data_IF_692627710300
#
_entry.id   IF_692627710300
#
_cell.length_a   1.000
_cell.length_b   1.000
_cell.length_c   1.000
_cell.angle_alpha   90.00
_cell.angle_beta   90.00
_cell.angle_gamma   90.00
#
_symmetry.space_group_name_H-M   'P 1'
#
loop_
_entity.id
_entity.type
_entity.pdbx_description
1 polymer ?
#
# COMPACT_ATOMS: atom_id res chain seq x y z
N UNK A 1 2.57 -21.79 2.07
CA UNK A 1 2.19 -21.50 3.38
C UNK A 1 0.76 -21.30 2.69
N UNK A 2 0.01 -20.62 3.99
CA UNK A 2 -1.70 -20.48 4.01
C UNK A 2 -2.07 -18.99 2.95
N UNK A 3 -1.07 -18.05 3.10
CA UNK A 3 -1.05 -16.99 2.14
C UNK A 3 -0.78 -17.36 0.75
N UNK A 4 -0.07 -18.39 -0.02
CA UNK A 4 0.60 -18.78 -0.79
C UNK A 4 -0.69 -19.45 -1.79
N UNK A 5 -1.31 -20.31 -0.80
CA UNK A 5 -2.54 -20.79 -1.45
C UNK A 5 -4.06 -19.59 -1.90
N UNK A 6 -3.91 -18.42 -0.99
CA UNK A 6 -4.95 -17.38 -0.53
C UNK A 6 -4.25 -16.41 -1.96
N UNK A 7 -3.06 -16.63 -2.00
CA UNK A 7 -3.05 -15.41 -3.22
C UNK A 7 -3.28 -16.28 -4.87
N UNK A 8 -2.64 -17.51 -4.98
CA UNK A 8 -3.05 -18.21 -5.99
C UNK A 8 -4.67 -18.34 -6.44
N UNK A 9 -5.42 -18.57 -5.01
CA UNK A 9 -6.68 -18.95 -5.53
C UNK A 9 -7.84 -17.13 -5.98
N UNK A 10 -6.87 -16.53 -5.52
CA UNK A 10 -7.33 -14.92 -5.49
C UNK A 10 -6.46 -14.08 -7.34
N UNK A 11 -5.56 -14.41 -7.52
CA UNK A 11 -4.30 -14.41 -8.23
C UNK A 11 -5.08 -14.12 -9.62
N UNK A 12 -5.93 -13.09 -9.62
CA UNK A 12 -6.42 -12.31 -11.49
C UNK A 12 -5.08 -11.13 -11.44
N UNK A 13 -5.51 -10.50 -12.59
CA UNK A 13 -4.61 -9.10 -13.20
C UNK A 13 -4.70 -8.44 -11.85
N UNK A 14 -3.71 -7.69 -11.47
CA UNK A 14 -3.52 -6.96 -10.81
C UNK A 14 -2.89 -7.20 -9.42
N UNK A 15 -2.89 -8.49 -9.06
CA UNK A 15 -2.46 -8.75 -7.74
C UNK A 15 -1.18 -7.73 -7.59
N UNK A 16 -0.76 -7.53 -6.19
CA UNK A 16 0.43 -7.11 -5.43
C UNK A 16 0.90 -7.83 -4.41
N UNK A 17 1.95 -8.65 -4.34
CA UNK A 17 2.49 -8.89 -3.39
C UNK A 17 4.36 -8.54 -2.52
N UNK A 18 4.11 -8.10 -1.49
CA UNK A 18 5.45 -7.43 -1.49
C UNK A 18 5.52 -7.28 0.43
N UNK A 19 6.84 -7.44 0.44
CA UNK A 19 7.58 -7.51 2.19
C UNK A 19 7.03 -5.94 2.20
N UNK A 20 6.26 -5.55 3.85
CA UNK A 20 5.80 -4.45 4.48
C UNK A 20 7.33 -3.33 3.87
N UNK A 21 8.38 -3.36 4.57
CA UNK A 21 9.94 -2.71 4.62
C UNK A 21 9.61 -2.11 3.39
N UNK A 22 9.91 -3.10 2.36
CA UNK A 22 9.97 -2.61 0.57
C UNK A 22 8.83 -1.50 0.10
N UNK A 23 7.63 -2.01 0.76
CA UNK A 23 6.00 -1.12 0.58
C UNK A 23 6.30 -0.07 0.87
N UNK A 24 6.94 0.20 2.17
CA UNK A 24 7.30 1.60 3.20
C UNK A 24 8.27 2.67 2.60
N UNK A 25 9.30 1.65 1.91
CA UNK A 25 10.49 2.55 1.41
C UNK A 25 9.85 3.05 -0.04
N UNK A 26 9.12 2.68 -0.88
CA UNK A 26 8.56 2.98 -2.28
C UNK A 26 7.65 4.12 -1.84
N UNK A 27 6.52 4.02 -0.77
CA UNK A 27 5.75 5.33 -0.16
C UNK A 27 6.26 6.32 0.11
N UNK A 28 7.73 6.03 0.97
CA UNK A 28 8.53 6.88 1.35
C UNK A 28 9.08 7.91 0.01
N UNK A 29 9.49 7.22 -0.61
CA UNK A 29 10.17 7.42 -2.28
C UNK A 29 9.07 8.55 -2.89
N UNK A 30 7.88 8.04 -2.78
CA UNK A 30 6.88 8.69 -3.57
C UNK A 30 6.65 10.32 -2.77
N UNK A 31 6.31 9.90 -1.19
CA UNK A 31 5.99 10.75 -0.56
C UNK A 31 6.95 11.98 -0.85
N UNK A 32 8.28 12.18 -0.80
CA UNK A 32 9.22 13.06 -1.14
C UNK A 32 9.57 13.56 -2.39
N UNK A 33 8.89 12.81 -3.24
CA UNK A 33 8.44 13.10 -4.48
C UNK A 33 7.36 14.05 -4.72
N UNK A 34 6.41 14.01 -4.19
CA UNK A 34 4.94 14.45 -3.95
C UNK A 34 5.03 16.14 -2.85
N UNK A 35 6.31 16.40 -2.16
CA UNK A 35 6.33 17.45 -0.96
C UNK A 35 5.34 17.99 -1.10
N UNK A 36 5.35 19.11 -2.30
CA UNK A 36 4.53 20.17 -2.21
C UNK A 36 3.62 20.26 -2.77
N UNK A 37 3.13 18.98 -3.08
CA UNK A 37 1.51 18.62 -3.78
C UNK A 37 0.63 18.20 -2.47
N UNK A 38 -0.52 18.60 -2.50
CA UNK A 38 -1.52 18.99 -1.29
C UNK A 38 -2.05 17.59 -1.64
N UNK A 39 -2.13 17.16 -0.08
CA UNK A 39 -2.47 15.29 0.14
C UNK A 39 -1.89 14.58 -0.73
N UNK A 40 -1.07 14.45 -0.30
CA UNK A 40 0.29 13.39 -1.50
C UNK A 40 -0.46 11.79 -1.10
N UNK A 41 -0.35 11.60 -0.16
CA UNK A 41 -1.00 9.64 0.67
C UNK A 41 -2.10 9.65 -0.38
N UNK A 42 -3.05 10.86 -0.57
CA UNK A 42 -4.49 10.34 -1.54
C UNK A 42 -4.02 9.86 -2.56
N UNK A 43 -2.72 11.16 -3.42
CA UNK A 43 -2.13 10.60 -4.66
C UNK A 43 -1.83 9.53 -4.69
N UNK A 44 -1.23 8.97 -3.78
CA UNK A 44 -0.28 7.46 -4.11
C UNK A 44 -1.52 6.73 -3.62
N UNK A 45 -2.36 6.63 -3.15
CA UNK A 45 -3.68 5.56 -3.19
C UNK A 45 -4.32 5.77 -3.91
N UNK A 46 -4.98 6.85 -4.61
CA UNK A 46 -5.64 6.77 -6.06
C UNK A 46 -4.06 5.95 -7.08
N UNK A 47 -3.09 5.85 -7.44
CA UNK A 47 -1.63 5.35 -7.99
C UNK A 47 -2.10 3.45 -7.61
N UNK A 48 -2.05 3.50 -6.25
CA UNK A 48 -2.11 2.31 -6.21
C UNK A 48 -3.37 1.45 -6.23
N UNK A 49 -4.33 2.00 -5.61
CA UNK A 49 -6.02 1.48 -6.38
C UNK A 49 -6.20 1.22 -7.84
N UNK A 50 -5.25 2.33 -8.59
CA UNK A 50 -5.55 1.77 -10.23
C UNK A 50 -4.70 0.85 -10.87
N UNK A 51 -3.74 0.19 -9.99
CA UNK A 51 -2.34 -0.37 -10.01
C UNK A 51 -2.63 -1.86 -9.91
N UNK A 52 -3.35 -1.65 -8.68
CA UNK A 52 -3.58 -2.77 -7.74
C UNK A 52 -5.05 -2.96 -7.47
N UNK A 53 -5.37 -4.26 -7.43
CA UNK A 53 -6.74 -4.70 -6.86
C UNK A 53 -6.63 -5.73 -5.85
N UNK A 54 -5.35 -6.12 -5.61
CA UNK A 54 -5.14 -7.08 -4.17
C UNK A 54 -3.66 -6.40 -3.28
N UNK A 55 -3.68 -6.42 -2.76
CA UNK A 55 -2.15 -5.88 -1.95
C UNK A 55 -1.64 -6.79 -0.95
N UNK A 56 -0.76 -7.52 -0.96
CA UNK A 56 -0.20 -8.85 0.29
C UNK A 56 0.67 -7.97 0.70
N UNK A 57 0.35 -7.73 1.95
CA UNK A 57 1.65 -7.35 3.18
C UNK A 57 2.39 -8.18 3.36
N UNK A 58 3.56 -8.92 3.11
CA UNK A 58 3.91 -9.94 4.12
C UNK A 58 4.90 -9.29 5.11
N UNK A 59 4.69 -10.04 6.03
CA UNK A 59 5.73 -9.63 7.68
C UNK A 59 4.88 -7.93 7.92
N UNK A 60 4.32 -8.18 7.96
CA UNK A 60 3.83 -6.58 8.55
C UNK A 60 4.11 -6.44 10.01
N UNK A 61 4.78 -5.67 10.06
CA UNK A 61 5.53 -4.98 11.46
C UNK A 61 6.07 -3.06 11.54
N UNK A 62 5.26 -2.62 12.21
CA UNK A 62 5.33 -0.98 12.05
C UNK A 62 6.60 -0.91 13.89
N UNK A 63 7.72 -0.69 13.59
CA UNK A 63 8.22 0.49 14.22
C UNK A 63 8.15 1.05 15.05
N UNK A 64 7.87 2.43 13.73
CA UNK A 64 7.87 3.65 14.29
C UNK A 64 6.66 4.12 14.43
N UNK A 65 6.19 5.34 14.65
CA UNK A 65 5.04 5.98 14.91
C UNK A 65 4.83 6.63 13.44
N UNK A 66 5.79 6.98 13.22
CA UNK A 66 5.52 7.68 11.52
C UNK A 66 5.01 6.76 10.81
N UNK A 67 5.96 5.63 10.83
CA UNK A 67 5.20 4.56 9.71
C UNK A 67 3.89 3.95 10.14
N UNK A 68 3.55 4.22 11.39
CA UNK A 68 2.30 3.74 11.24
C UNK A 68 1.19 5.19 11.02
N UNK A 69 1.18 6.35 11.16
CA UNK A 69 0.81 7.44 10.71
C UNK A 69 0.67 7.56 9.18
N UNK A 70 1.67 7.10 8.28
CA UNK A 70 1.74 6.94 7.18
C UNK A 70 0.56 5.64 6.44
N UNK A 71 0.98 4.86 7.02
CA UNK A 71 0.27 3.46 6.63
C UNK A 71 -1.05 3.79 7.11
N UNK A 72 -1.47 4.41 8.15
CA UNK A 72 -2.89 4.47 8.27
C UNK A 72 -3.61 5.65 7.10
N UNK A 73 -2.88 6.56 7.34
CA UNK A 73 -3.39 7.23 6.04
C UNK A 73 -3.69 7.00 4.93
N UNK A 74 -2.18 6.09 4.46
CA UNK A 74 -2.46 5.25 2.96
C UNK A 74 -3.74 4.53 2.89
N UNK A 75 -3.73 3.98 4.15
CA UNK A 75 -5.20 2.99 4.04
C UNK A 75 -6.32 3.70 4.19
N UNK A 76 -6.67 4.57 4.36
CA UNK A 76 -7.66 5.36 4.97
C UNK A 76 -7.79 5.62 3.19
N UNK A 77 -6.89 6.48 2.29
CA UNK A 77 -6.95 6.76 1.02
C UNK A 77 -7.45 5.70 0.09
N UNK A 78 -6.84 4.27 0.57
CA UNK A 78 -7.63 3.32 -0.54
C UNK A 78 -8.48 3.14 -0.18
N UNK A 79 -9.30 2.81 1.29
CA UNK A 79 -10.81 3.15 0.99
C UNK A 79 -10.71 4.12 0.37
N UNK A 80 -11.05 5.09 0.56
CA UNK A 80 -11.64 5.86 -0.07
C UNK A 80 -11.40 6.04 -1.43
N UNK A 81 -11.01 5.45 -2.04
CA UNK A 81 -10.78 4.93 -3.72
C UNK A 81 -11.33 3.92 -4.11
N UNK A 82 -12.49 3.05 -3.03
CA UNK A 82 -13.02 1.67 -3.49
C UNK A 82 -11.82 0.46 -3.04
N UNK A 83 -10.71 0.31 -2.70
CA UNK A 83 -10.21 -0.76 -2.15
C UNK A 83 -10.83 -1.54 -1.28
N UNK A 84 -11.32 -2.15 -1.71
CA UNK A 84 -11.94 -3.52 -0.67
C UNK A 84 -12.03 -5.04 -1.08
#
# INVERSE_FOLDING_TARGET
MIMDVFHQSLAGPRTRRTHFHRFMLEVHQRLRQLRDQKDPLRQISRVISRKTRLLCLDELFVEDIGDAMILGGLLHGLFDAGYA
#
